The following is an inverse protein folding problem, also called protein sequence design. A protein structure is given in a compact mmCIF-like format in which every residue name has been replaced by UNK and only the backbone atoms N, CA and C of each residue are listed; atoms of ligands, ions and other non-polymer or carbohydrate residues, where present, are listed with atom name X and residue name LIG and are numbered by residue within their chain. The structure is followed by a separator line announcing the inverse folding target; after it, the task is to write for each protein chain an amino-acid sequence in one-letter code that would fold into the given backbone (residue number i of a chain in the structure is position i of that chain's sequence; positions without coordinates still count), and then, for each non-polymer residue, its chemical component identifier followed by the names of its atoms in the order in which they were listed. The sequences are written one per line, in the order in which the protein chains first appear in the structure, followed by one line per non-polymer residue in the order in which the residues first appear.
data_IF_733387344148
#
_entry.id   IF_733387344148
#
_cell.length_a   1.000
_cell.length_b   1.000
_cell.length_c   1.000
_cell.angle_alpha   90.00
_cell.angle_beta   90.00
_cell.angle_gamma   90.00
#
_symmetry.space_group_name_H-M   'P 1'
#
loop_
_entity.id
_entity.type
_entity.pdbx_description
1 polymer ?
#
# COMPACT_ATOMS: atom_id res chain seq x y z
N UNK A 1 -28.34 -10.77 8.40
CA UNK A 1 -26.94 -10.94 8.82
C UNK A 1 -26.90 -9.34 9.86
N UNK A 2 -27.45 -9.51 10.67
CA UNK A 2 -26.94 -8.03 11.78
C UNK A 2 -25.73 -7.48 11.66
N UNK A 3 -26.06 -6.20 11.27
CA UNK A 3 -24.58 -5.52 11.65
C UNK A 3 -24.71 -5.45 12.81
N UNK A 4 -23.14 -5.83 13.51
CA UNK A 4 -22.86 -5.27 14.83
C UNK A 4 -21.95 -4.29 14.25
N UNK A 5 -22.85 -2.55 14.38
CA UNK A 5 -22.09 -1.40 14.56
C UNK A 5 -20.78 -1.55 15.58
N UNK A 6 -19.79 -1.33 14.65
CA UNK A 6 -18.53 -1.37 15.60
C UNK A 6 -18.66 -0.05 16.47
N UNK A 7 -18.42 -0.93 17.75
CA UNK A 7 -18.65 0.03 18.78
C UNK A 7 -17.67 1.08 18.66
N UNK A 8 -18.08 2.46 19.06
CA UNK A 8 -17.09 3.44 18.49
C UNK A 8 -15.54 3.20 19.60
N UNK A 9 -14.78 3.49 19.19
CA UNK A 9 -13.26 2.97 20.09
C UNK A 9 -13.38 4.75 20.53
N UNK A 10 -13.43 4.17 21.97
CA UNK A 10 -13.34 4.94 23.01
C UNK A 10 -11.74 5.47 23.07
N UNK A 11 -11.37 6.58 22.92
CA UNK A 11 -9.97 7.51 22.75
C UNK A 11 -9.31 7.24 23.76
N UNK A 12 -8.65 6.19 24.76
CA UNK A 12 -8.16 6.58 26.22
C UNK A 12 -6.86 6.76 26.42
N UNK A 13 -6.20 7.21 26.94
CA UNK A 13 -4.57 7.85 27.52
C UNK A 13 -4.01 6.47 27.23
N UNK A 14 -4.24 5.27 27.57
CA UNK A 14 -3.77 3.67 27.52
C UNK A 14 -3.50 3.67 25.96
N UNK A 15 -4.59 3.97 25.39
CA UNK A 15 -4.66 3.72 23.83
C UNK A 15 -3.50 4.25 23.07
N UNK A 16 -3.80 5.93 23.10
CA UNK A 16 -3.11 6.66 22.56
C UNK A 16 -1.10 6.33 23.30
N UNK A 17 -1.18 6.05 24.52
CA UNK A 17 0.32 5.53 24.98
C UNK A 17 0.70 4.48 24.13
N UNK A 18 -0.03 3.60 23.65
CA UNK A 18 0.31 2.20 22.93
C UNK A 18 0.64 2.58 21.45
N UNK A 19 -0.53 3.22 20.72
CA UNK A 19 -0.27 3.84 19.52
C UNK A 19 0.97 4.36 19.19
N UNK A 20 1.50 5.24 19.86
CA UNK A 20 2.62 6.08 19.80
C UNK A 20 3.37 5.37 20.20
N UNK A 21 3.94 4.19 21.42
CA UNK A 21 5.45 2.97 21.46
C UNK A 21 5.24 2.47 19.94
N UNK A 22 4.12 2.04 19.73
CA UNK A 22 4.13 0.78 18.28
C UNK A 22 4.42 1.51 17.45
N UNK A 23 3.81 3.00 17.08
CA UNK A 23 4.37 3.25 15.62
C UNK A 23 6.24 4.38 16.13
N UNK A 24 6.58 4.59 16.92
CA UNK A 24 7.98 4.46 17.18
C UNK A 24 8.72 3.11 16.99
N UNK A 25 8.45 2.09 17.35
CA UNK A 25 9.16 0.98 17.35
C UNK A 25 8.92 0.50 15.79
N UNK A 26 7.80 0.70 15.04
CA UNK A 26 7.88 0.31 13.65
C UNK A 26 8.42 1.14 12.61
N UNK A 27 8.34 2.55 13.60
CA UNK A 27 9.75 3.51 12.24
C UNK A 27 10.84 3.12 12.98
N UNK A 28 11.35 2.58 13.77
CA UNK A 28 12.83 2.47 14.40
C UNK A 28 13.29 1.29 12.74
N UNK A 29 11.97 0.25 13.18
CA UNK A 29 12.16 -0.82 12.87
C UNK A 29 12.36 -0.47 11.21
N UNK A 30 11.37 0.14 10.50
CA UNK A 30 11.53 0.63 9.08
C UNK A 30 12.84 1.32 8.50
N UNK A 31 13.06 2.30 9.56
CA UNK A 31 14.51 2.88 9.37
C UNK A 31 15.45 2.05 9.13
N UNK A 32 15.76 1.24 9.85
CA UNK A 32 16.96 0.42 10.19
C UNK A 32 16.65 -0.93 8.65
N UNK A 33 15.87 -0.95 8.75
CA UNK A 33 15.21 -1.97 7.08
C UNK A 33 15.93 -1.37 6.52
N UNK A 34 15.45 0.05 5.95
CA UNK A 34 15.75 0.57 4.83
C UNK A 34 17.39 1.32 4.91
N UNK A 35 17.57 1.54 5.76
CA UNK A 35 19.48 1.27 6.03
C UNK A 35 20.15 0.25 5.89
N UNK A 36 19.68 -0.98 5.57
CA UNK A 36 20.73 -1.87 5.46
C UNK A 36 20.00 -2.51 4.27
N UNK A 37 18.76 -1.62 3.33
CA UNK A 37 18.55 -2.20 1.95
C UNK A 37 19.59 -1.70 0.76
N UNK A 38 19.68 -2.38 -0.07
CA UNK A 38 20.76 -2.11 -1.02
C UNK A 38 20.11 -1.04 -1.89
N UNK A 39 21.18 -0.02 -2.32
CA UNK A 39 20.62 0.53 -3.29
C UNK A 39 19.71 0.77 -4.16
N UNK A 40 19.78 -0.39 -5.05
CA UNK A 40 18.86 -1.19 -6.44
C UNK A 40 17.00 -0.87 -5.79
N UNK A 41 16.96 -1.34 -4.46
CA UNK A 41 15.59 -1.86 -4.01
C UNK A 41 15.13 -0.66 -3.22
N UNK A 42 16.19 0.54 -2.75
CA UNK A 42 15.33 1.69 -2.10
C UNK A 42 14.41 2.53 -2.84
N UNK A 43 13.72 2.51 -3.95
CA UNK A 43 12.74 2.41 -4.72
C UNK A 43 11.71 2.12 -4.92
N UNK A 44 11.55 0.77 -4.52
CA UNK A 44 10.60 -0.78 -4.44
C UNK A 44 10.40 -1.25 -3.40
N UNK A 45 10.75 -1.36 -2.64
CA UNK A 45 11.29 -2.02 -1.08
C UNK A 45 11.35 -1.26 0.22
N UNK A 46 11.29 0.27 -0.16
CA UNK A 46 11.13 1.06 1.17
C UNK A 46 9.96 1.37 1.66
N UNK A 47 10.28 0.91 2.91
CA UNK A 47 9.23 0.49 4.19
C UNK A 47 8.10 2.09 4.10
N UNK A 48 8.58 2.88 3.75
CA UNK A 48 7.47 4.03 3.83
C UNK A 48 6.81 4.57 2.30
N UNK A 49 7.58 4.04 1.83
CA UNK A 49 6.85 3.93 -0.08
C UNK A 49 5.86 3.26 -0.49
N UNK A 50 5.57 3.69 -1.16
CA UNK A 50 3.47 2.69 -2.12
C UNK A 50 4.55 1.50 -2.55
N UNK A 51 3.88 0.07 -2.41
CA UNK A 51 4.37 -0.77 -3.22
C UNK A 51 3.24 -0.73 -4.19
N UNK A 52 3.39 -0.61 -5.75
CA UNK A 52 2.69 -0.28 -6.51
C UNK A 52 2.18 -1.90 -7.15
N UNK A 53 1.40 -2.57 -6.26
CA UNK A 53 0.31 -3.54 -6.31
C UNK A 53 -0.88 -3.72 -6.97
N UNK A 54 -0.89 -3.97 -8.24
CA UNK A 54 -1.86 -3.64 -9.10
C UNK A 54 -3.23 -3.86 -8.15
N UNK A 55 -4.29 -2.87 -7.84
CA UNK A 55 -5.45 -3.09 -7.66
C UNK A 55 -5.03 -2.66 -6.06
N UNK A 56 -4.42 -2.65 -5.37
CA UNK A 56 -4.11 -2.48 -4.10
C UNK A 56 -2.83 -1.39 -3.60
N UNK A 57 -2.59 -0.09 -3.64
CA UNK A 57 -2.08 0.88 -3.94
C UNK A 57 -1.76 0.86 -1.99
N UNK A 58 -0.90 -0.24 -1.10
CA UNK A 58 -0.66 -0.92 -0.06
C UNK A 58 0.75 0.13 0.17
N UNK A 59 1.09 1.14 1.39
CA UNK A 59 2.63 1.39 1.86
C UNK A 59 3.00 -0.40 2.35
N UNK A 60 4.25 -0.25 2.66
CA UNK A 60 4.86 -1.71 2.89
C UNK A 60 4.86 -1.54 4.27
N UNK A 61 4.27 -0.89 5.16
CA UNK A 61 4.58 -0.82 6.52
C UNK A 61 3.11 -1.73 7.05
N UNK A 62 1.86 -1.05 6.60
CA UNK A 62 0.69 -1.80 6.52
C UNK A 62 0.44 -2.78 6.09
N UNK A 63 1.35 -3.40 4.90
CA UNK A 63 1.43 -4.60 4.17
C UNK A 63 1.64 -5.78 4.92
N UNK A 64 3.27 -5.46 5.60
CA UNK A 64 3.91 -6.28 6.74
C UNK A 64 3.31 -6.86 7.87
N UNK A 65 2.37 -5.74 8.53
CA UNK A 65 1.78 -5.76 9.86
C UNK A 65 0.50 -6.70 9.38
N UNK A 66 0.23 -6.75 8.56
CA UNK A 66 -0.84 -7.28 7.88
C UNK A 66 -0.99 -8.88 7.59
N UNK A 67 0.44 -9.15 7.20
CA UNK A 67 0.87 -10.50 7.06
C UNK A 67 1.54 -10.96 8.53
N UNK A 68 1.94 -10.50 9.52
CA UNK A 68 2.19 -10.46 10.20
C UNK A 68 0.79 -10.94 11.39
N UNK A 69 -0.19 -10.07 11.37
CA UNK A 69 -1.64 -10.95 12.01
C UNK A 69 -1.91 -11.74 11.18
N UNK A 70 -1.66 -11.99 10.16
CA UNK A 70 -2.20 -12.89 9.08
C UNK A 70 -1.72 -14.22 10.11
N UNK A 71 -0.38 -14.51 10.31
CA UNK A 71 0.33 -15.46 10.73
C UNK A 71 -0.53 -15.56 12.56
N UNK A 72 -0.21 -14.91 12.93
CA UNK A 72 -0.46 -14.59 14.26
C UNK A 72 -1.75 -15.20 14.33
N UNK A 73 -2.41 -14.86 13.74
CA UNK A 73 -4.18 -15.12 13.49
C UNK A 73 -4.16 -16.92 13.73
N UNK A 74 -3.42 -17.82 13.01
CA UNK A 74 -3.21 -19.09 13.23
C UNK A 74 -2.98 -19.69 14.52
N UNK A 75 -2.42 -18.79 15.89
CA UNK A 75 -2.38 -19.19 16.92
C UNK A 75 -2.92 -18.75 17.64
N UNK A 76 -3.75 -19.85 18.53
CA UNK A 76 -5.04 -19.80 18.97
C UNK A 76 -4.49 -18.81 20.68
N UNK A 77 -3.46 -18.66 21.51
CA UNK A 77 -2.98 -18.38 22.25
C UNK A 77 -2.85 -16.28 22.00
N UNK A 78 -2.71 -16.16 20.75
CA UNK A 78 -2.54 -14.96 20.28
C UNK A 78 -3.71 -14.52 20.02
N UNK A 79 -4.06 -15.02 19.02
CA UNK A 79 -5.98 -15.01 18.08
C UNK A 79 -7.00 -14.02 19.17
N UNK A 80 -7.00 -14.67 20.73
CA UNK A 80 -7.70 -13.74 21.24
C UNK A 80 -7.18 -12.00 21.52
N UNK A 81 -6.67 -11.82 21.41
CA UNK A 81 -6.68 -10.21 21.17
C UNK A 81 -6.43 -9.51 20.29
N UNK A 82 -6.32 -10.59 18.95
CA UNK A 82 -6.62 -9.70 17.60
C UNK A 82 -7.99 -9.40 17.37
N UNK A 83 -8.67 -8.96 18.07
CA UNK A 83 -9.86 -7.94 17.66
C UNK A 83 -9.87 -7.12 16.61
N UNK A 84 -11.34 -6.74 16.26
CA UNK A 84 -10.90 -5.73 15.00
C UNK A 84 -10.91 -4.46 15.33
N UNK A 85 -10.98 -4.00 16.52
CA UNK A 85 -10.61 -2.95 16.96
C UNK A 85 -8.59 -2.68 17.10
N UNK A 86 -8.45 -3.67 17.50
CA UNK A 86 -7.03 -3.96 17.79
C UNK A 86 -6.14 -4.18 16.51
N UNK A 87 -7.29 -4.58 15.65
CA UNK A 87 -6.33 -4.74 13.91
C UNK A 87 -6.16 -3.57 13.40
N UNK A 88 -7.19 -2.73 13.70
CA UNK A 88 -7.61 -1.17 12.87
C UNK A 88 -7.28 -0.44 13.52
N UNK A 89 -6.23 -0.59 14.96
CA UNK A 89 -5.41 0.23 15.12
C UNK A 89 -3.73 0.10 15.17
N UNK A 90 -3.32 -1.32 14.76
CA UNK A 90 -2.17 -1.95 14.32
C UNK A 90 -1.94 -1.42 13.19
N UNK A 91 -2.89 -1.23 12.48
CA UNK A 91 -2.81 -1.10 10.75
C UNK A 91 -2.66 0.64 10.69
N UNK A 92 -3.45 1.39 11.59
CA UNK A 92 -3.63 2.55 11.67
C UNK A 92 -2.18 3.33 12.08
N UNK A 93 -1.87 2.69 13.30
CA UNK A 93 -0.43 2.88 13.89
C UNK A 93 0.90 2.24 12.77
N UNK A 94 0.72 1.36 11.49
CA UNK A 94 1.60 0.92 10.72
C UNK A 94 2.00 1.66 9.26
N UNK A 95 0.55 2.28 9.01
CA UNK A 95 0.09 3.89 7.83
C UNK A 95 0.88 4.84 8.76
N UNK A 96 0.83 5.00 10.16
CA UNK A 96 2.24 6.49 10.38
C UNK A 96 3.08 6.13 10.47
N UNK A 97 3.41 4.64 11.00
CA UNK A 97 4.99 4.71 10.89
C UNK A 97 5.59 4.54 9.88
N UNK A 98 5.09 4.08 8.55
CA UNK A 98 5.54 4.24 7.30
C UNK A 98 5.53 6.16 6.76
N UNK A 99 4.67 6.37 7.04
CA UNK A 99 4.84 7.97 6.90
C UNK A 99 6.37 8.77 7.78
N UNK A 100 6.55 8.20 8.77
CA UNK A 100 7.26 8.50 9.34
C UNK A 100 8.66 7.59 9.29
N UNK A 101 8.77 6.56 8.47
CA UNK A 101 10.18 5.59 8.30
C UNK A 101 10.37 6.24 6.56
N UNK A 102 9.82 7.00 6.06
CA UNK A 102 10.21 7.65 5.11
C UNK A 102 11.63 8.72 4.91
N UNK A 103 12.45 7.39 4.51
CA UNK A 103 14.36 8.19 4.39
C UNK A 103 13.91 9.73 3.45
N UNK A 104 13.32 9.32 1.90
CA UNK A 104 12.85 10.68 0.73
C UNK A 104 11.84 11.30 1.39
N UNK A 105 11.03 11.64 2.50
CA UNK A 105 10.03 12.86 3.28
C UNK A 105 11.21 13.36 4.19
N UNK A 106 11.55 14.71 4.13
CA UNK A 106 10.56 15.41 3.82
C UNK A 106 10.90 15.94 2.34
N UNK A 107 12.69 15.80 2.01
CA UNK A 107 13.58 16.03 0.67
C UNK A 107 12.89 15.73 -0.30
N UNK A 108 11.98 14.49 -0.86
CA UNK A 108 11.48 14.05 -2.60
C UNK A 108 10.12 14.69 -2.50
N UNK A 109 9.33 14.42 -1.42
CA UNK A 109 7.79 14.73 -1.70
C UNK A 109 7.38 16.36 -1.72
N UNK A 110 8.33 17.02 -0.83
CA UNK A 110 8.03 18.52 -0.70
C UNK A 110 8.44 18.95 -2.58
N UNK A 111 9.43 18.73 -2.82
CA UNK A 111 9.62 18.98 -4.77
C UNK A 111 8.73 18.33 -5.22
N UNK A 112 8.16 16.82 -5.26
CA UNK A 112 6.42 16.47 -5.90
C UNK A 112 5.66 17.30 -5.82
N UNK A 113 5.72 17.93 -4.69
CA UNK A 113 4.51 18.68 -4.83
C UNK A 113 4.82 20.60 -5.97
N UNK A 114 6.05 20.68 -5.66
CA UNK A 114 6.00 22.15 -6.66
C UNK A 114 6.28 21.36 -7.61
N UNK A 115 6.86 20.45 -8.71
CA UNK A 115 7.37 19.83 -10.13
C UNK A 115 5.94 19.02 -10.09
N UNK A 116 5.30 18.43 -9.52
CA UNK A 116 3.71 18.26 -10.19
C UNK A 116 3.11 18.87 -11.09
N UNK A 117 2.97 18.66 -12.16
CA UNK A 117 2.39 19.08 -12.82
C UNK A 117 1.07 18.46 -12.76
N UNK A 118 -0.31 19.21 -12.64
CA UNK A 118 -1.03 18.53 -13.35
C UNK A 118 -1.56 18.41 -14.42
N UNK A 119 -1.49 16.92 -14.37
CA UNK A 119 -2.05 16.38 -15.97
C UNK A 119 -3.01 16.74 -16.16
N UNK A 120 -3.49 17.42 -17.40
CA UNK A 120 -4.68 17.08 -17.76
C UNK A 120 -4.81 15.93 -18.61
N UNK A 121 -6.52 15.18 -18.55
CA UNK A 121 -6.56 14.50 -19.38
C UNK A 121 -5.93 14.27 -20.94
N UNK A 122 -5.67 15.49 -21.64
CA UNK A 122 -5.67 15.36 -23.00
C UNK A 122 -3.88 15.20 -23.10
N UNK A 123 -3.24 15.66 -21.71
CA UNK A 123 -1.52 15.93 -21.59
C UNK A 123 -1.12 13.81 -21.11
N UNK A 124 -1.86 13.18 -20.72
CA UNK A 124 -1.69 12.26 -20.08
C UNK A 124 -2.14 11.08 -21.40
N UNK A 125 -3.05 10.57 -21.88
CA UNK A 125 -3.40 9.98 -23.33
C UNK A 125 -2.60 10.04 -24.24
N UNK A 126 -1.71 11.31 -24.53
CA UNK A 126 -0.71 11.63 -25.41
C UNK A 126 0.92 9.81 -24.93
N UNK A 127 0.69 10.13 -24.03
CA UNK A 127 1.79 8.97 -23.32
C UNK A 127 1.56 7.76 -23.04
N UNK A 128 0.07 7.51 -22.82
CA UNK A 128 -0.12 6.56 -22.32
C UNK A 128 -1.36 5.46 -23.63
N UNK A 129 -0.26 4.55 -24.15
CA UNK A 129 -1.30 3.20 -25.34
C UNK A 129 -2.26 3.03 -24.45
N UNK A 130 -3.13 2.53 -25.65
CA UNK A 130 -4.64 1.94 -25.27
C UNK A 130 -4.40 0.71 -24.36
N UNK A 131 -3.31 -0.28 -25.52
CA UNK A 131 -3.09 -1.48 -24.40
C UNK A 131 -2.46 -1.67 -23.72
N UNK A 132 -2.36 -0.45 -22.83
CA UNK A 132 -1.72 -0.45 -21.46
C UNK A 132 -2.55 -0.08 -20.21
N UNK A 133 -3.75 0.51 -21.00
CA UNK A 133 -5.27 1.31 -20.08
C UNK A 133 -6.10 0.33 -20.09
N UNK A 134 -6.98 -0.21 -19.27
CA UNK A 134 -8.03 -0.49 -19.17
C UNK A 134 -8.99 0.45 -19.91
N UNK A 135 -9.80 -0.11 -21.07
CA UNK A 135 -11.10 0.53 -21.76
C UNK A 135 -11.70 1.27 -20.19
N UNK A 136 -12.19 3.02 -20.58
CA UNK A 136 -13.22 3.96 -19.59
C UNK A 136 -14.68 3.11 -19.22
N UNK A 137 -15.21 2.53 -19.87
CA UNK A 137 -16.07 1.56 -19.62
C UNK A 137 -15.66 0.37 -18.78
N UNK A 138 -14.69 -0.21 -18.69
CA UNK A 138 -13.39 -1.27 -17.88
C UNK A 138 -13.74 -0.52 -16.16
N UNK A 139 -12.61 0.82 -16.61
CA UNK A 139 -12.42 1.42 -15.52
C UNK A 139 -13.34 2.29 -14.21
N UNK A 140 -14.43 2.61 -14.92
CA UNK A 140 -16.16 2.70 -14.58
C UNK A 140 -16.47 1.77 -13.42
N UNK A 141 -16.50 0.62 -14.00
CA UNK A 141 -16.75 -0.59 -13.30
C UNK A 141 -16.14 -0.70 -11.96
N UNK A 142 -14.75 -0.64 -11.82
CA UNK A 142 -14.13 -0.56 -10.81
C UNK A 142 -14.28 0.74 -9.56
N UNK A 143 -14.42 2.25 -10.55
CA UNK A 143 -14.39 3.11 -9.52
C UNK A 143 -15.25 3.20 -9.22
N UNK A 144 -16.68 3.19 -9.47
CA UNK A 144 -17.97 3.02 -9.01
C UNK A 144 -18.60 1.85 -7.92
N UNK A 145 -17.98 0.92 -8.24
CA UNK A 145 -18.17 -0.26 -7.76
C UNK A 145 -19.04 -0.86 -8.14
N UNK A 146 -19.22 -2.46 -8.51
CA UNK A 146 -20.09 -3.21 -9.45
C UNK A 146 -20.79 -3.93 -7.90
N UNK A 147 -20.28 -4.32 -6.78
CA UNK A 147 -21.40 -4.68 -6.10
C UNK A 147 -20.38 -6.25 -5.96
N UNK A 148 -19.96 -6.59 -7.02
CA UNK A 148 -20.18 -7.82 -7.66
C UNK A 148 -18.73 -8.52 -8.31
N UNK A 149 -17.78 -9.06 -7.95
CA UNK A 149 -16.60 -9.65 -8.72
C UNK A 149 -16.65 -10.13 -9.90
N UNK A 150 -18.01 -10.70 -10.38
CA UNK A 150 -18.59 -11.37 -11.66
C UNK A 150 -18.62 -10.21 -12.55
N UNK A 151 -19.24 -9.30 -12.32
CA UNK A 151 -19.46 -7.75 -13.37
C UNK A 151 -18.37 -7.24 -13.67
N UNK A 152 -17.36 -7.36 -13.11
CA UNK A 152 -15.84 -7.00 -13.57
C UNK A 152 -15.40 -7.28 -14.87
N UNK A 153 -15.11 -7.06 -16.27
CA UNK A 153 -14.92 -7.15 -17.25
C UNK A 153 -13.62 -7.91 -17.39
N UNK A 154 -13.08 -9.07 -16.77
CA UNK A 154 -12.33 -9.37 -16.50
C UNK A 154 -11.14 -9.76 -17.67
N UNK A 155 -12.10 -10.05 -19.05
CA UNK A 155 -11.10 -10.21 -20.18
C UNK A 155 -10.23 -8.88 -20.75
N UNK A 156 -11.18 -7.68 -20.42
CA UNK A 156 -10.10 -6.66 -20.87
C UNK A 156 -9.45 -6.11 -19.51
N UNK A 157 -9.30 -6.58 -18.55
CA UNK A 157 -8.31 -6.45 -17.47
C UNK A 157 -7.33 -7.12 -17.44
N UNK A 158 -7.22 -8.34 -17.55
CA UNK A 158 -6.33 -9.33 -17.34
C UNK A 158 -4.96 -8.86 -18.54
N UNK A 159 -5.28 -8.63 -19.65
CA UNK A 159 -3.74 -8.56 -20.91
C UNK A 159 -3.32 -7.28 -20.04
N UNK A 160 -4.07 -6.11 -19.56
CA UNK A 160 -3.37 -4.59 -18.98
C UNK A 160 -3.12 -4.84 -17.71
N UNK A 161 -3.52 -5.92 -16.65
CA UNK A 161 -2.91 -6.04 -15.22
C UNK A 161 -1.70 -7.23 -16.02
N UNK A 162 -1.06 -8.31 -16.82
CA UNK A 162 -0.36 -8.87 -16.97
C UNK A 162 0.42 -8.06 -17.90
N UNK A 163 0.41 -6.90 -18.79
CA UNK A 163 1.32 -6.04 -19.14
C UNK A 163 2.20 -5.40 -17.92
N UNK A 164 1.11 -4.80 -17.18
CA UNK A 164 1.79 -4.37 -15.85
C UNK A 164 2.93 -5.53 -15.16
N UNK A 165 2.21 -6.67 -14.53
CA UNK A 165 3.25 -7.12 -13.72
C UNK A 165 4.27 -7.43 -14.88
N UNK A 166 4.66 -7.98 -16.26
CA UNK A 166 5.74 -8.17 -16.98
C UNK A 166 6.06 -6.63 -17.05
N UNK A 167 6.13 -5.60 -17.13
CA UNK A 167 6.61 -4.42 -17.07
C UNK A 167 7.62 -4.25 -15.80
N UNK A 168 7.14 -4.93 -14.77
CA UNK A 168 7.53 -4.60 -13.49
C UNK A 168 8.43 -5.65 -13.39
N UNK A 169 8.27 -7.06 -13.77
CA UNK A 169 9.66 -8.47 -13.74
C UNK A 169 10.37 -7.52 -14.73
N UNK A 170 10.31 -7.02 -16.02
CA UNK A 170 11.61 -6.67 -17.10
C UNK A 170 11.75 -5.52 -16.32
N UNK A 171 12.08 -4.40 -15.62
CA UNK A 171 12.33 -3.68 -15.29
C UNK A 171 13.29 -4.11 -13.74
N UNK A 172 12.64 -4.60 -12.95
CA UNK A 172 13.15 -5.35 -12.06
C UNK A 172 14.74 -6.13 -12.28
N UNK A 173 14.30 -7.18 -13.39
CA UNK A 173 15.45 -8.28 -13.79
C UNK A 173 16.32 -7.09 -14.73
N UNK A 174 16.25 -6.04 -15.01
CA UNK A 174 17.39 -5.40 -15.79
C UNK A 174 18.06 -4.69 -14.83
N UNK A 175 17.75 -4.15 -13.91
CA UNK A 175 17.70 -3.41 -12.60
C UNK A 175 18.89 -4.60 -11.77
N UNK A 176 18.95 -5.80 -11.59
CA UNK A 176 19.07 -6.69 -10.75
C UNK A 176 20.87 -7.02 -11.82
N UNK A 177 20.22 -7.17 -13.39
CA UNK A 177 21.36 -6.98 -13.92
C UNK A 177 21.82 -6.14 -14.06
N UNK A 178 22.14 -5.06 -13.88
CA UNK A 178 23.08 -3.92 -14.12
C UNK A 178 23.58 -3.55 -12.70
N UNK A 179 23.29 -4.32 -11.33
CA UNK A 179 23.73 -4.53 -10.08
C UNK A 179 25.10 -5.00 -10.35
#
# INVERSE_FOLDING_TARGET
MSGEYAGELKITTPLLMWAIIITAVLTVLGNMFIFFLPWPFSCNMNAGTLIATPGMELLGMPFTVSLVIALCMQIPSIRKYLTASNIVLLYTAALAASAFANTNSPWREIYALMTARLGTAESITVYVPEFVSPSRDAAEVLIRGSGSVAAIPWGRFIPVMAWWFFMFAFFAGISVSLA
#
